data_IF_568625936677
#
_entry.id   IF_568625936677
#
_cell.length_a   1.000
_cell.length_b   1.000
_cell.length_c   1.000
_cell.angle_alpha   90.00
_cell.angle_beta   90.00
_cell.angle_gamma   90.00
#
_symmetry.space_group_name_H-M   'P 1'
#
loop_
_entity.id
_entity.type
_entity.pdbx_description
1 polymer ?
#
# COMPACT_ATOMS: atom_id res chain seq x y z
N UNK A 1 -5.37 20.12 11.23
CA UNK A 1 -5.43 19.76 10.01
C UNK A 1 -4.72 20.70 8.93
N UNK A 2 -3.74 20.65 8.25
CA UNK A 2 -3.01 21.60 7.48
C UNK A 2 -4.52 22.10 6.05
N UNK A 3 -4.68 22.70 5.62
CA UNK A 3 -5.83 23.20 4.47
C UNK A 3 -4.32 22.93 3.12
N UNK A 4 -5.20 21.85 2.76
CA UNK A 4 -4.27 21.85 1.13
C UNK A 4 -4.28 22.63 0.38
N UNK A 5 -3.45 23.43 -0.15
CA UNK A 5 -3.55 24.60 -1.21
C UNK A 5 -3.60 24.23 -2.38
N UNK A 6 -2.30 23.61 -2.88
CA UNK A 6 -1.92 22.92 -3.93
C UNK A 6 -1.63 21.20 -4.04
N UNK A 7 -2.23 20.71 -4.81
CA UNK A 7 -2.13 19.23 -5.24
C UNK A 7 -1.27 18.58 -6.47
N UNK A 8 -1.28 17.52 -6.50
CA UNK A 8 -0.59 17.00 -7.91
C UNK A 8 -0.50 16.88 -9.18
N UNK A 9 -2.14 17.81 -9.26
CA UNK A 9 -2.93 18.07 -10.37
C UNK A 9 -1.89 19.59 -10.92
N UNK A 10 -2.28 20.85 -9.74
CA UNK A 10 -1.55 22.04 -9.33
C UNK A 10 0.15 21.72 -9.83
N UNK A 11 0.84 21.12 -10.02
CA UNK A 11 2.58 20.20 -9.81
C UNK A 11 2.29 20.07 -11.40
N UNK A 12 1.80 19.02 -11.70
CA UNK A 12 1.72 18.77 -13.64
C UNK A 12 0.81 19.96 -14.20
N UNK A 13 0.34 20.82 -13.98
CA UNK A 13 -0.12 22.05 -15.04
C UNK A 13 0.90 22.85 -14.53
N UNK A 14 2.02 22.98 -13.79
CA UNK A 14 3.10 24.07 -13.33
C UNK A 14 2.14 25.40 -13.06
N UNK A 15 0.77 25.01 -12.18
CA UNK A 15 0.67 26.20 -11.20
C UNK A 15 1.03 26.28 -9.40
N UNK A 16 1.46 24.99 -9.46
CA UNK A 16 2.67 25.01 -8.17
C UNK A 16 4.45 24.55 -8.57
N UNK A 17 4.91 24.92 -7.54
CA UNK A 17 6.08 23.97 -7.81
C UNK A 17 5.88 22.77 -6.66
N UNK A 18 6.48 21.02 -6.89
CA UNK A 18 6.52 20.62 -6.11
C UNK A 18 6.78 20.59 -4.67
N UNK A 19 7.65 21.52 -4.59
CA UNK A 19 8.00 22.08 -2.85
C UNK A 19 6.88 22.90 -2.23
N UNK A 20 6.12 23.84 -2.96
CA UNK A 20 4.24 24.37 -2.47
C UNK A 20 3.85 22.93 -2.13
N UNK A 21 4.06 21.81 -2.77
CA UNK A 21 2.92 20.83 -2.61
C UNK A 21 2.60 20.36 -2.08
N UNK A 22 4.42 20.23 -1.74
CA UNK A 22 4.32 18.84 -0.79
C UNK A 22 4.01 19.52 0.65
N UNK A 23 3.28 18.81 1.41
CA UNK A 23 2.89 18.86 2.82
C UNK A 23 3.87 18.10 4.16
N UNK A 24 5.05 18.56 4.51
CA UNK A 24 5.45 17.98 5.75
C UNK A 24 4.94 17.21 7.09
N UNK A 25 4.95 16.02 7.18
CA UNK A 25 4.20 15.76 8.21
C UNK A 25 5.21 16.39 9.75
N UNK A 26 4.02 16.33 10.69
CA UNK A 26 4.01 16.84 11.92
C UNK A 26 5.27 16.09 12.61
N UNK A 27 4.79 14.70 13.09
CA UNK A 27 5.32 14.00 13.81
C UNK A 27 6.82 12.88 13.24
N UNK A 28 7.21 13.57 11.96
CA UNK A 28 8.43 12.73 11.46
C UNK A 28 8.87 13.57 10.38
N UNK A 29 9.99 13.71 10.98
CA UNK A 29 11.11 14.69 10.09
C UNK A 29 11.06 14.60 8.45
N UNK A 30 10.72 13.17 8.22
CA UNK A 30 11.81 12.69 7.02
C UNK A 30 10.35 12.39 6.11
N UNK A 31 8.71 12.30 6.33
CA UNK A 31 7.69 12.03 5.75
C UNK A 31 6.91 13.67 5.24
N UNK A 32 6.69 13.03 3.99
CA UNK A 32 6.01 13.95 2.84
C UNK A 32 4.67 13.23 2.58
N UNK A 33 4.02 14.31 2.20
CA UNK A 33 2.54 13.70 1.68
C UNK A 33 2.63 14.62 0.11
N UNK A 34 2.39 14.36 -0.73
CA UNK A 34 1.48 15.06 -2.25
C UNK A 34 0.00 14.77 -2.17
N UNK A 35 -0.54 15.79 -1.82
CA UNK A 35 -1.98 15.08 -2.26
C UNK A 35 -2.19 14.71 -3.24
N UNK A 36 -3.24 14.13 -3.57
CA UNK A 36 -4.22 13.25 -4.99
C UNK A 36 -5.39 14.68 -5.07
N UNK A 37 -5.42 15.01 -6.34
CA UNK A 37 -6.66 16.00 -6.62
C UNK A 37 -8.24 15.68 -6.05
N UNK A 38 -9.01 16.16 -5.54
CA UNK A 38 -10.29 16.00 -5.09
C UNK A 38 -11.16 16.22 -5.96
N UNK A 39 -10.88 17.31 -7.11
CA UNK A 39 -11.67 18.04 -7.71
C UNK A 39 -11.53 17.75 -9.29
N UNK A 40 -10.21 17.58 -9.73
CA UNK A 40 -10.26 17.47 -11.05
C UNK A 40 -10.46 16.35 -11.72
N UNK A 41 -10.07 16.36 -13.26
CA UNK A 41 -10.33 14.87 -13.76
C UNK A 41 -9.47 14.04 -14.24
N UNK A 42 -9.11 13.13 -13.00
CA UNK A 42 -8.01 12.00 -13.18
C UNK A 42 -7.47 11.39 -14.40
N UNK A 43 -8.71 11.39 -15.41
CA UNK A 43 -8.06 11.41 -16.94
C UNK A 43 -7.79 11.98 -17.79
N UNK A 44 -6.92 13.27 -17.36
CA UNK A 44 -6.46 14.13 -17.96
C UNK A 44 -4.87 13.49 -17.61
N UNK A 45 -4.31 12.71 -16.69
CA UNK A 45 -2.94 12.56 -16.69
C UNK A 45 -2.55 11.65 -17.27
N UNK A 46 -0.80 11.86 -18.15
CA UNK A 46 -0.36 11.75 -19.07
C UNK A 46 1.11 10.69 -18.39
N UNK A 47 1.33 9.40 -18.74
CA UNK A 47 2.39 8.93 -17.98
C UNK A 47 4.02 9.72 -18.16
N UNK A 48 3.99 10.86 -19.12
CA UNK A 48 5.02 12.22 -19.37
C UNK A 48 4.97 12.80 -17.62
N UNK A 49 3.87 12.96 -17.93
CA UNK A 49 3.46 14.37 -16.79
C UNK A 49 3.62 13.65 -15.55
N UNK A 50 3.66 12.45 -14.74
CA UNK A 50 3.61 11.46 -13.78
C UNK A 50 5.38 11.20 -13.80
N UNK A 51 5.78 10.90 -14.82
CA UNK A 51 7.15 10.49 -14.66
C UNK A 51 8.08 11.65 -14.56
N UNK A 52 7.73 12.76 -14.98
CA UNK A 52 8.24 13.68 -14.55
C UNK A 52 8.57 14.46 -13.12
N UNK A 53 7.12 14.22 -12.50
CA UNK A 53 6.79 14.38 -11.13
C UNK A 53 7.84 13.32 -10.28
N UNK A 54 7.78 11.81 -10.69
CA UNK A 54 8.70 11.24 -9.96
C UNK A 54 9.94 11.57 -9.97
N UNK A 55 10.51 11.73 -11.14
CA UNK A 55 11.92 12.15 -11.63
C UNK A 55 12.34 13.59 -10.49
N UNK A 56 11.69 14.39 -10.55
CA UNK A 56 11.75 15.55 -9.61
C UNK A 56 11.72 15.09 -7.89
N UNK A 57 11.09 14.19 -7.62
CA UNK A 57 10.87 13.39 -6.42
C UNK A 57 12.28 12.74 -5.75
N UNK A 58 12.97 11.90 -7.06
CA UNK A 58 13.98 11.18 -6.92
C UNK A 58 15.19 12.16 -7.36
N UNK A 59 15.36 13.46 -7.53
CA UNK A 59 16.37 14.48 -7.55
C UNK A 59 16.35 15.47 -6.36
N UNK A 60 15.52 15.53 -5.78
CA UNK A 60 15.05 15.76 -4.20
C UNK A 60 15.84 14.96 -3.36
N UNK A 61 16.20 13.79 -3.72
CA UNK A 61 16.58 12.88 -2.55
C UNK A 61 15.47 11.92 -2.27
N UNK A 62 14.35 12.16 -2.45
CA UNK A 62 13.32 11.07 -1.34
C UNK A 62 13.76 9.74 -2.36
N UNK A 63 14.41 8.69 -0.97
CA UNK A 63 14.48 7.12 -1.01
C UNK A 63 13.15 6.32 -1.24
N UNK A 64 12.34 6.65 -0.98
CA UNK A 64 10.72 5.74 -0.83
C UNK A 64 10.02 7.11 -1.52
N UNK A 65 9.44 6.82 -2.52
CA UNK A 65 8.03 7.16 -3.18
C UNK A 65 6.82 6.40 -2.93
N UNK A 66 5.79 6.10 -2.16
CA UNK A 66 4.74 5.83 -2.16
C UNK A 66 3.85 5.86 -2.90
N UNK A 67 3.28 5.51 -3.73
CA UNK A 67 2.13 5.82 -4.68
C UNK A 67 0.64 4.74 -4.20
N UNK A 68 0.08 5.86 -2.97
CA UNK A 68 -1.13 4.94 -2.80
C UNK A 68 -2.22 5.24 -4.21
N UNK A 69 -2.92 3.55 -4.40
CA UNK A 69 -3.09 3.53 -5.55
C UNK A 69 -4.65 3.25 -4.90
N UNK A 70 -6.05 3.88 -5.93
CA UNK A 70 -7.53 3.74 -5.72
C UNK A 70 -7.43 1.92 -5.71
N UNK A 71 -8.74 1.67 -5.24
CA UNK A 71 -8.84 0.23 -5.04
C UNK A 71 -9.75 0.13 -6.88
N UNK A 72 -9.64 -1.48 -7.12
CA UNK A 72 -9.77 -1.40 -8.74
C UNK A 72 -8.71 -0.92 -9.25
N UNK A 73 -9.17 -1.57 -10.89
CA UNK A 73 -8.30 -1.38 -12.11
C UNK A 73 -8.57 -0.29 -13.17
N UNK A 74 -9.25 0.69 -12.40
CA UNK A 74 -9.15 1.65 -13.26
C UNK A 74 -8.03 2.60 -13.40
N UNK A 75 -7.89 4.00 -14.27
CA UNK A 75 -7.20 4.13 -14.82
C UNK A 75 -6.03 4.84 -13.79
N UNK A 76 -6.46 5.66 -12.79
CA UNK A 76 -5.97 6.15 -11.47
C UNK A 76 -5.31 5.11 -10.78
N UNK A 77 -5.92 3.79 -10.65
CA UNK A 77 -4.57 2.46 -10.42
C UNK A 77 -3.53 2.45 -11.02
N UNK A 78 -3.89 2.47 -12.23
CA UNK A 78 -2.52 2.06 -13.53
C UNK A 78 -2.02 3.05 -13.51
N UNK A 79 -2.19 4.41 -13.42
CA UNK A 79 -1.25 5.16 -12.98
C UNK A 79 -0.29 5.74 -11.71
N UNK A 80 -0.80 4.52 -10.91
CA UNK A 80 0.29 4.57 -9.43
C UNK A 80 0.66 3.78 -9.54
N UNK A 81 0.04 2.47 -10.37
CA UNK A 81 1.73 1.30 -10.63
C UNK A 81 2.33 1.59 -11.97
N UNK A 82 2.12 2.38 -12.69
CA UNK A 82 3.11 2.00 -13.64
C UNK A 82 4.41 2.40 -13.68
N UNK A 83 4.98 3.21 -12.70
CA UNK A 83 6.01 3.77 -12.50
C UNK A 83 7.04 2.81 -11.19
N UNK A 84 6.12 1.77 -10.55
CA UNK A 84 6.41 0.95 -9.74
C UNK A 84 7.66 0.25 -9.58
N UNK A 85 8.48 0.33 -8.67
CA UNK A 85 9.82 -0.17 -8.54
C UNK A 85 9.42 -2.01 -7.85
N UNK A 86 8.46 -1.54 -6.91
CA UNK A 86 7.74 -2.81 -6.11
C UNK A 86 6.63 -2.36 -5.84
N UNK A 87 6.03 -3.44 -6.03
CA UNK A 87 4.49 -3.39 -5.53
C UNK A 87 3.93 -4.22 -4.29
N UNK A 88 3.06 -3.69 -2.91
CA UNK A 88 2.70 -4.13 -2.23
C UNK A 88 1.19 -4.52 -2.11
N UNK A 89 0.63 -5.53 -3.00
CA UNK A 89 -0.67 -5.89 -3.03
C UNK A 89 -1.22 -6.24 -1.62
N UNK A 90 -2.31 -5.63 -1.49
CA UNK A 90 -3.18 -5.42 -0.14
C UNK A 90 -4.13 -6.13 -0.27
N UNK A 91 -4.58 -7.55 0.17
CA UNK A 91 -6.16 -8.30 0.39
C UNK A 91 -6.47 -8.43 1.52
N UNK A 92 -7.58 -8.61 1.43
CA UNK A 92 -8.27 -9.41 3.00
C UNK A 92 -8.38 -10.90 2.82
N UNK A 93 -8.75 -11.82 3.32
CA UNK A 93 -8.95 -13.57 3.33
C UNK A 93 -10.11 -13.77 3.10
N UNK A 94 -10.85 -13.08 1.81
CA UNK A 94 -12.33 -13.06 0.99
C UNK A 94 -12.01 -13.43 -0.68
N UNK A 95 -13.04 -14.19 -0.93
CA UNK A 95 -12.76 -14.63 -2.30
C UNK A 95 -12.92 -13.61 -3.25
N UNK A 96 -13.89 -12.73 -2.83
CA UNK A 96 -13.46 -11.36 -3.82
C UNK A 96 -12.30 -10.38 -4.47
N UNK A 97 -11.63 -10.29 -2.77
CA UNK A 97 -11.05 -9.09 -2.74
C UNK A 97 -9.13 -10.27 -2.90
N UNK A 98 -9.18 -11.68 -2.74
CA UNK A 98 -8.44 -12.42 -3.73
C UNK A 98 -8.29 -12.21 -5.37
N UNK A 99 -9.34 -12.42 -5.85
CA UNK A 99 -9.76 -13.13 -7.22
C UNK A 99 -9.20 -10.77 -7.73
N UNK A 100 -9.44 -10.41 -7.11
CA UNK A 100 -9.22 -8.47 -7.16
C UNK A 100 -7.38 -8.12 -7.41
N UNK A 101 -7.21 -9.15 -6.24
CA UNK A 101 -5.41 -8.86 -6.19
C UNK A 101 -4.71 -9.59 -7.24
N UNK A 102 -5.37 -10.72 -7.80
CA UNK A 102 -4.81 -11.54 -9.38
C UNK A 102 -4.99 -10.67 -10.05
N UNK A 103 -6.34 -10.09 -10.70
CA UNK A 103 -6.46 -9.12 -11.53
C UNK A 103 -5.05 -8.11 -11.16
N UNK A 104 -4.86 -7.58 -10.13
CA UNK A 104 -3.39 -6.12 -10.14
C UNK A 104 -2.43 -6.89 -10.48
N UNK A 105 -2.07 -8.65 -9.79
CA UNK A 105 -0.89 -8.94 -10.81
C UNK A 105 -1.00 -9.27 -11.71
N UNK A 106 -1.45 -9.52 -12.60
CA UNK A 106 -1.97 -9.29 -13.82
C UNK A 106 -1.20 -8.08 -14.40
N UNK A 107 -1.98 -6.83 -14.26
CA UNK A 107 -1.63 -5.77 -14.75
C UNK A 107 -0.23 -5.16 -14.04
N UNK A 108 0.40 -5.83 -12.65
CA UNK A 108 1.64 -5.16 -12.62
C UNK A 108 2.48 -5.97 -13.84
N UNK A 109 2.20 -7.18 -14.00
CA UNK A 109 3.13 -7.93 -15.06
C UNK A 109 3.21 -7.20 -16.26
N UNK A 110 2.00 -6.77 -16.65
CA UNK A 110 1.46 -6.51 -18.00
C UNK A 110 1.74 -4.99 -18.64
N UNK A 111 1.65 -4.10 -17.20
CA UNK A 111 0.95 -2.97 -17.54
C UNK A 111 1.82 -1.93 -17.13
N UNK A 112 3.14 -2.04 -16.64
CA UNK A 112 3.85 -1.21 -15.99
C UNK A 112 5.08 -0.82 -16.85
N UNK A 113 5.93 0.31 -16.49
CA UNK A 113 7.38 0.92 -17.58
C UNK A 113 8.18 -0.66 -17.34
N UNK A 114 8.38 -0.97 -16.56
CA UNK A 114 8.62 -2.13 -16.70
C UNK A 114 8.97 -3.43 -17.39
N UNK A 115 7.60 -3.45 -17.34
CA UNK A 115 7.26 -4.63 -18.30
C UNK A 115 7.44 -4.08 -19.88
N UNK A 116 7.21 -3.16 -20.09
CA UNK A 116 7.49 -2.81 -21.58
C UNK A 116 8.79 -2.69 -21.62
N UNK A 117 10.20 -2.54 -20.44
CA UNK A 117 11.44 -2.63 -20.66
C UNK A 117 11.62 -4.15 -21.01
N UNK A 118 11.26 -5.75 -20.49
CA UNK A 118 11.25 -6.55 -20.57
C UNK A 118 11.70 -7.37 -19.21
N UNK A 119 11.49 -6.23 -18.15
CA UNK A 119 11.62 -6.78 -16.50
C UNK A 119 10.60 -6.45 -15.69
N UNK A 120 10.65 -7.16 -14.39
CA UNK A 120 8.95 -6.76 -13.59
C UNK A 120 9.10 -6.06 -12.30
N UNK A 121 7.89 -5.91 -11.83
CA UNK A 121 7.96 -5.15 -10.51
C UNK A 121 8.30 -6.61 -9.51
N UNK A 122 9.01 -6.13 -8.30
CA UNK A 122 9.06 -6.84 -7.40
C UNK A 122 7.41 -7.33 -6.68
N UNK A 123 7.29 -8.11 -6.39
CA UNK A 123 5.89 -8.33 -6.05
C UNK A 123 5.50 -8.76 -5.05
N UNK A 124 4.72 -8.19 -3.58
CA UNK A 124 4.82 -8.83 -2.23
C UNK A 124 3.58 -8.76 -1.61
N UNK A 125 2.69 -9.83 -1.19
CA UNK A 125 1.22 -9.76 -0.66
C UNK A 125 1.76 -9.32 0.66
N UNK A 126 0.42 -8.61 1.35
CA UNK A 126 -0.12 -8.42 2.35
C UNK A 126 -1.36 -8.29 2.71
N UNK A 127 -1.44 -9.49 3.70
CA UNK A 127 -3.15 -10.06 4.01
C UNK A 127 -3.19 -9.14 5.48
N UNK A 128 -4.25 -8.21 5.27
CA UNK A 128 -5.14 -7.25 6.15
C UNK A 128 -6.21 -8.29 6.58
N UNK A 129 -6.84 -7.77 8.07
CA UNK A 129 -8.14 -8.10 8.77
C UNK A 129 -7.89 -9.75 8.72
N UNK A 130 -6.94 -10.56 8.71
CA UNK A 130 -6.89 -12.08 9.26
C UNK A 130 -7.62 -12.19 10.48
N UNK A 131 -7.66 -13.09 10.57
CA UNK A 131 -8.34 -14.02 11.99
C UNK A 131 -8.14 -15.25 11.74
N UNK A 132 -7.40 -16.27 12.56
CA UNK A 132 -7.48 -17.49 12.51
C UNK A 132 -8.90 -18.11 13.05
N UNK A 133 -9.12 -17.51 13.93
CA UNK A 133 -11.28 -18.33 14.36
C UNK A 133 -11.71 -18.41 13.01
N UNK A 134 -11.96 -17.17 12.32
CA UNK A 134 -12.75 -16.95 11.71
C UNK A 134 -12.37 -17.99 10.22
N UNK A 135 -11.16 -18.50 10.20
CA UNK A 135 -10.55 -19.70 9.21
C UNK A 135 -11.28 -20.55 9.92
N UNK A 136 -10.65 -21.14 10.75
CA UNK A 136 -11.38 -22.68 11.23
C UNK A 136 -13.05 -22.80 11.34
N UNK A 137 -13.63 -21.48 11.62
CA UNK A 137 -15.19 -21.86 11.35
C UNK A 137 -15.48 -21.92 9.99
N UNK A 138 -14.44 -21.45 8.47
CA UNK A 138 -14.83 -21.27 7.14
C UNK A 138 -15.53 -20.24 6.92
N UNK A 139 -15.46 -19.10 7.39
CA UNK A 139 -15.88 -17.50 7.28
C UNK A 139 -14.45 -16.87 6.44
N UNK A 140 -13.53 -17.45 6.38
CA UNK A 140 -12.24 -16.71 5.32
C UNK A 140 -11.66 -17.73 5.22
N UNK A 141 -11.09 -17.61 3.71
CA UNK A 141 -9.95 -18.32 3.44
C UNK A 141 -8.76 -18.44 4.29
N UNK A 142 -8.12 -20.04 4.03
CA UNK A 142 -7.06 -19.93 4.88
C UNK A 142 -5.82 -19.39 4.50
N UNK A 143 -5.24 -19.51 4.97
CA UNK A 143 -3.07 -18.72 4.36
C UNK A 143 -2.90 -19.64 3.01
N UNK A 144 -2.94 -21.28 3.42
CA UNK A 144 -2.44 -21.64 1.86
C UNK A 144 -3.51 -21.37 1.00
N UNK A 145 -4.40 -21.26 0.75
CA UNK A 145 -5.10 -21.17 -0.52
C UNK A 145 -5.29 -19.81 -0.48
N UNK A 146 -4.96 -18.67 -0.20
CA UNK A 146 -4.74 -17.62 -0.46
C UNK A 146 -3.09 -17.81 -1.41
N UNK A 147 -2.19 -17.79 -0.74
CA UNK A 147 -1.00 -18.41 -1.21
C UNK A 147 -0.76 -19.06 -2.62
N UNK A 148 -1.86 -20.26 -2.79
CA UNK A 148 -1.58 -21.02 -3.61
C UNK A 148 -2.75 -20.24 -4.76
N UNK A 149 -3.60 -19.34 -4.78
CA UNK A 149 -3.80 -18.67 -5.72
C UNK A 149 -3.33 -17.58 -6.56
N UNK A 150 -2.57 -16.83 -5.35
CA UNK A 150 -1.88 -15.84 -5.87
C UNK A 150 -0.58 -15.87 -6.28
N UNK A 151 0.29 -16.41 -5.58
CA UNK A 151 1.69 -17.55 -6.19
C UNK A 151 2.91 -15.81 -5.91
N UNK A 152 2.41 -15.50 -4.44
CA UNK A 152 3.32 -13.82 -4.62
C UNK A 152 4.05 -14.18 -2.89
N UNK A 153 5.32 -13.63 -3.01
CA UNK A 153 6.00 -13.85 -1.71
C UNK A 153 4.91 -13.14 -0.60
N UNK A 154 4.52 -13.97 0.44
CA UNK A 154 4.12 -13.56 1.59
C UNK A 154 4.90 -12.19 2.19
N UNK A 155 4.42 -11.15 2.47
CA UNK A 155 5.35 -10.02 3.39
C UNK A 155 5.07 -9.67 4.80
N UNK A 156 3.72 -9.77 5.01
CA UNK A 156 3.00 -9.69 6.69
C UNK A 156 1.22 -10.03 6.25
N UNK A 157 1.29 -10.20 7.69
CA UNK A 157 -0.19 -10.57 8.12
C UNK A 157 -0.72 -9.58 8.97
N UNK A 158 -1.71 -9.07 8.68
CA UNK A 158 -2.22 -8.48 9.62
C UNK A 158 -3.56 -8.49 10.35
N UNK A 159 -3.38 -8.91 11.66
CA UNK A 159 -4.81 -9.29 12.30
C UNK A 159 -6.06 -8.73 12.43
N UNK A 160 -7.36 -8.91 12.40
CA UNK A 160 -8.09 -8.25 12.46
C UNK A 160 -8.47 -7.61 13.93
N UNK A 161 -8.27 -6.30 14.57
CA UNK A 161 -8.19 -5.93 15.38
C UNK A 161 -8.52 -4.66 15.92
N UNK A 162 -9.60 -4.41 16.92
CA UNK A 162 -10.61 -3.14 17.18
C UNK A 162 -9.28 -1.93 17.27
N UNK A 163 -8.09 -2.19 17.46
CA UNK A 163 -6.95 -0.97 17.69
C UNK A 163 -6.69 -0.36 16.38
N UNK A 164 -7.05 -0.93 15.25
CA UNK A 164 -6.72 -0.15 13.60
C UNK A 164 -8.04 0.60 13.64
N UNK A 165 -9.16 0.24 14.06
CA UNK A 165 -10.51 1.31 13.95
C UNK A 165 -10.45 2.85 14.71
N UNK A 166 -10.05 1.92 16.04
CA UNK A 166 -9.83 3.09 16.86
C UNK A 166 -8.89 3.95 16.76
N UNK A 167 -7.50 3.63 15.89
CA UNK A 167 -6.24 4.49 15.41
C UNK A 167 -6.79 5.30 14.32
N UNK A 168 -7.38 4.32 13.41
CA UNK A 168 -7.98 5.60 12.66
C UNK A 168 -9.12 6.41 12.81
N UNK A 169 -9.85 6.53 13.43
CA UNK A 169 -10.62 7.18 14.17
C UNK A 169 -10.34 8.99 15.34
N UNK A 170 -8.84 8.56 15.51
CA UNK A 170 -8.27 9.19 16.13
C UNK A 170 -6.94 10.23 15.43
N UNK A 171 -7.46 9.78 13.99
CA UNK A 171 -6.06 10.21 12.77
C UNK A 171 -4.80 10.06 13.60
N UNK A 172 -4.78 8.44 14.29
CA UNK A 172 -3.42 8.33 14.23
C UNK A 172 -2.69 7.07 14.10
N UNK A 173 -2.08 6.67 13.03
CA UNK A 173 -1.35 5.48 12.44
C UNK A 173 -1.14 4.24 13.88
N UNK A 174 -2.13 2.93 13.23
CA UNK A 174 -1.84 2.07 14.61
C UNK A 174 -0.27 1.65 14.54
N UNK A 175 0.41 1.59 13.91
CA UNK A 175 1.68 1.42 13.96
C UNK A 175 2.70 1.81 14.78
N UNK A 176 2.16 3.17 15.25
CA UNK A 176 2.83 3.73 16.68
C UNK A 176 2.42 3.37 17.77
N UNK A 177 1.19 2.46 18.05
CA UNK A 177 0.89 1.39 19.29
C UNK A 177 1.60 0.27 19.38
N UNK A 178 2.66 0.87 19.65
CA UNK A 178 3.60 -0.73 20.39
C UNK A 178 3.05 -1.69 21.58
N UNK A 179 1.66 -1.61 21.76
CA UNK A 179 0.95 -2.14 22.70
C UNK A 179 -0.27 -3.22 21.83
N UNK A 180 -0.65 -3.00 20.88
CA UNK A 180 -1.18 -3.38 20.01
C UNK A 180 -0.71 -4.67 18.82
N UNK A 181 -1.58 -5.56 18.80
CA UNK A 181 -1.57 -6.79 17.89
C UNK A 181 -1.24 -5.86 16.26
N UNK A 182 -1.86 -5.77 16.22
CA UNK A 182 -1.98 -4.99 14.79
C UNK A 182 -0.36 -3.85 14.43
N UNK A 183 -0.40 -3.40 15.68
CA UNK A 183 1.12 -2.04 15.61
C UNK A 183 2.23 -3.08 15.05
N UNK A 184 2.29 -4.58 16.07
CA UNK A 184 3.45 -5.04 15.73
C UNK A 184 3.34 -5.86 14.78
N UNK A 185 2.09 -5.82 13.92
CA UNK A 185 2.28 -6.78 12.75
C UNK A 185 2.44 -5.93 11.55
N UNK A 186 2.63 -4.84 11.83
CA UNK A 186 2.74 -3.44 10.70
C UNK A 186 4.30 -3.34 11.38
N UNK A 187 4.93 -3.87 11.98
CA UNK A 187 6.15 -2.97 12.38
C UNK A 187 7.07 -4.42 12.12
N UNK A 188 6.70 -5.44 11.79
CA UNK A 188 7.23 -6.66 11.37
C UNK A 188 7.13 -6.49 9.94
N UNK A 189 6.07 -6.41 9.45
CA UNK A 189 6.07 -5.98 7.79
C UNK A 189 6.98 -4.94 7.38
N UNK A 190 7.22 -3.69 7.69
CA UNK A 190 8.18 -3.24 7.83
C UNK A 190 9.28 -3.37 7.71
N UNK A 191 9.82 -4.07 8.67
CA UNK A 191 10.99 -4.92 8.71
C UNK A 191 11.29 -6.11 8.31
N UNK A 192 10.69 -6.71 7.59
CA UNK A 192 10.85 -7.98 6.29
C UNK A 192 10.57 -7.42 5.30
N UNK A 193 9.53 -5.91 4.88
CA UNK A 193 9.95 -5.52 3.25
C UNK A 193 11.97 -4.76 3.47
N UNK A 194 12.39 -3.94 4.50
CA UNK A 194 13.49 -3.99 4.40
C UNK A 194 14.70 -5.21 4.80
N UNK A 195 14.22 -5.86 4.26
CA UNK A 195 15.18 -7.30 4.38
C UNK A 195 15.78 -7.94 5.97
N UNK A 196 14.87 -7.94 6.58
CA UNK A 196 15.16 -8.32 7.52
C UNK A 196 14.34 -9.74 8.13
N UNK A 197 14.57 -10.45 8.31
CA UNK A 197 14.24 -11.80 8.60
C UNK A 197 13.30 -12.25 10.05
N UNK A 198 11.91 -11.92 10.29
CA UNK A 198 11.22 -11.87 11.07
C UNK A 198 9.79 -12.73 10.78
N UNK A 199 9.93 -13.40 11.99
CA UNK A 199 8.38 -14.53 11.65
C UNK A 199 7.45 -14.16 11.63
N UNK A 200 6.40 -14.92 11.34
CA UNK A 200 4.98 -14.23 10.73
C UNK A 200 4.13 -14.79 12.22
N UNK A 201 3.31 -13.67 13.07
CA UNK A 201 3.22 -13.62 14.30
C UNK A 201 1.41 -14.05 13.57
N UNK A 202 0.39 -14.36 14.29
CA UNK A 202 -1.18 -13.81 13.87
C UNK A 202 -1.59 -15.34 13.11
N UNK A 203 -0.45 -16.26 12.63
CA UNK A 203 -1.46 -17.31 11.67
C UNK A 203 -1.70 -18.04 12.24
N UNK A 204 -1.96 -18.32 13.61
CA UNK A 204 -2.89 -19.66 14.80
C UNK A 204 -3.33 -19.12 15.29
N UNK A 205 -4.46 -19.55 15.78
CA UNK A 205 -5.75 -19.12 16.64
C UNK A 205 -4.59 -19.14 17.90
N UNK A 206 -4.94 -17.98 18.68
CA UNK A 206 -4.44 -18.59 20.22
C UNK A 206 -4.88 -19.50 20.84
N UNK A 207 -3.52 -20.56 21.05
CA UNK A 207 -4.34 -21.71 21.86
C UNK A 207 -4.61 -21.15 23.54
N UNK A 208 -5.43 -19.92 23.92
CA UNK A 208 -5.48 -19.18 25.09
C UNK A 208 -6.94 -19.45 25.40
N UNK A 209 -7.31 -20.90 25.78
CA UNK A 209 -8.08 -21.52 27.08
C UNK A 209 -9.62 -22.01 26.69
N UNK A 210 -9.10 -23.03 27.00
CA UNK A 210 -10.34 -24.25 27.69
C UNK A 210 -9.93 -23.90 28.96
#
# INVERSE_FOLDING_TARGET
ERRVVYDFVNVINHEASLKQALIKDKHTENLYILPASQTRDKDALTKEEVGRVMDELREDGFQYIICDSPAGIERGAHMAMYFADDAIVVTNPEVSSVRDSDRILGLLQSKTQKAEQGSTVKEHLLITRYSPNRVASGEMLGMEDILDILAVPLIGVIPESPSVLQASNRGVPVILDKTSDAGEAYEDFVRRYLGETVPHRFLEADKKGF
#
